data_IF_217096501443
#
_entry.id   IF_217096501443
#
_cell.length_a   1.000
_cell.length_b   1.000
_cell.length_c   1.000
_cell.angle_alpha   90.00
_cell.angle_beta   90.00
_cell.angle_gamma   90.00
#
_symmetry.space_group_name_H-M   'P 1'
#
loop_
_entity.id
_entity.type
_entity.pdbx_description
1 polymer ?
#
# COMPACT_ATOMS: atom_id res chain seq x y z
N UNK A 1 6.44 8.80 -17.59
CA UNK A 1 7.56 8.47 -16.15
C UNK A 1 7.77 6.87 -16.16
N UNK A 2 9.03 6.41 -15.75
CA UNK A 2 9.09 5.19 -15.60
C UNK A 2 9.41 4.66 -14.70
N UNK A 3 9.29 3.38 -13.46
CA UNK A 3 9.19 3.11 -12.29
C UNK A 3 10.07 3.05 -12.27
N UNK A 4 11.52 3.37 -12.97
CA UNK A 4 12.78 3.81 -12.12
C UNK A 4 12.79 5.17 -11.75
N UNK A 5 12.68 6.11 -12.28
CA UNK A 5 12.67 7.26 -11.82
C UNK A 5 11.43 7.31 -10.14
N UNK A 6 10.59 6.63 -10.60
CA UNK A 6 9.82 6.67 -9.32
C UNK A 6 10.59 6.16 -8.04
N UNK A 7 11.34 5.29 -8.17
CA UNK A 7 11.75 4.41 -7.55
C UNK A 7 12.99 5.08 -6.66
N UNK A 8 13.60 5.93 -7.45
CA UNK A 8 14.80 6.58 -7.47
C UNK A 8 14.11 7.76 -6.39
N UNK A 9 12.93 8.38 -6.83
CA UNK A 9 12.26 9.43 -6.19
C UNK A 9 12.02 9.13 -4.10
N UNK A 10 11.35 7.67 -4.11
CA UNK A 10 11.10 6.75 -3.41
C UNK A 10 12.56 7.05 -2.46
N UNK A 11 13.47 6.31 -3.52
CA UNK A 11 14.96 5.96 -2.20
C UNK A 11 15.33 7.18 -1.30
N UNK A 12 14.99 8.33 -2.07
CA UNK A 12 15.87 9.63 -1.91
C UNK A 12 14.93 10.19 -0.86
N UNK A 13 13.84 10.00 -0.35
CA UNK A 13 13.04 10.75 0.39
C UNK A 13 13.06 9.31 1.76
N UNK A 14 13.30 8.32 1.51
CA UNK A 14 13.71 7.33 2.44
C UNK A 14 14.69 7.78 3.63
N UNK A 15 15.97 8.06 2.59
CA UNK A 15 17.27 8.06 2.89
C UNK A 15 17.10 9.30 3.81
N UNK A 16 16.20 10.54 3.46
CA UNK A 16 16.04 11.83 4.16
C UNK A 16 15.85 11.65 5.69
N UNK A 17 14.52 10.83 5.82
CA UNK A 17 14.29 10.09 7.03
C UNK A 17 14.99 9.12 7.88
N UNK A 18 16.03 8.71 7.24
CA UNK A 18 16.67 7.67 8.07
C UNK A 18 16.32 6.17 7.78
N UNK A 19 15.42 5.80 6.76
CA UNK A 19 15.59 4.75 6.60
C UNK A 19 16.33 3.87 5.37
N UNK A 20 16.14 2.81 5.99
CA UNK A 20 17.47 1.67 4.76
C UNK A 20 16.63 1.68 3.70
N UNK A 21 17.48 2.42 2.46
CA UNK A 21 17.03 2.97 1.32
C UNK A 21 16.76 1.52 0.31
N UNK A 22 17.72 0.46 0.58
CA UNK A 22 17.62 -0.89 0.22
C UNK A 22 15.86 -1.80 0.21
N UNK A 23 15.38 -1.11 1.11
CA UNK A 23 14.16 -1.98 1.30
C UNK A 23 12.89 -0.96 0.88
N UNK A 24 13.36 -0.24 0.44
CA UNK A 24 12.06 0.76 -0.65
C UNK A 24 12.31 1.19 -1.84
N UNK A 25 11.60 1.07 -2.51
CA UNK A 25 11.08 1.11 -4.48
C UNK A 25 10.02 1.68 -4.95
N UNK A 26 9.71 1.41 -6.09
CA UNK A 26 8.19 1.80 -6.74
C UNK A 26 7.11 0.96 -6.43
N UNK A 27 7.51 -0.40 -6.10
CA UNK A 27 6.73 -1.31 -5.80
C UNK A 27 6.33 -1.25 -4.56
N UNK A 28 7.33 -0.75 -3.53
CA UNK A 28 6.80 -0.60 -1.87
C UNK A 28 6.04 0.67 -1.93
N UNK A 29 5.96 1.51 -3.02
CA UNK A 29 4.96 2.79 -3.30
C UNK A 29 3.94 2.55 -3.29
N UNK A 30 3.64 1.68 -4.13
CA UNK A 30 2.31 0.80 -4.43
C UNK A 30 1.78 0.47 -3.78
N UNK A 31 2.41 -0.94 -2.97
CA UNK A 31 1.80 -1.29 -1.86
C UNK A 31 1.38 -0.52 -0.38
N UNK A 32 2.07 0.47 -0.34
CA UNK A 32 1.61 1.33 0.59
C UNK A 32 0.43 2.00 0.26
N UNK A 33 0.81 2.72 -1.06
CA UNK A 33 -0.88 3.36 -1.05
C UNK A 33 -1.75 2.34 -1.30
N UNK A 34 -1.76 1.18 -1.63
CA UNK A 34 -2.77 0.28 -1.64
C UNK A 34 -3.21 -0.17 -0.29
N UNK A 35 -2.79 -0.33 0.44
CA UNK A 35 -2.76 -0.17 2.32
C UNK A 35 -3.43 0.81 2.90
N UNK A 36 -2.84 2.37 2.57
CA UNK A 36 -3.18 3.36 3.23
C UNK A 36 -4.73 3.43 2.53
N UNK A 37 -4.76 3.07 1.12
CA UNK A 37 -6.26 3.51 0.57
C UNK A 37 -7.16 2.05 1.47
N UNK A 38 -6.97 1.09 1.85
CA UNK A 38 -7.80 -0.23 2.65
C UNK A 38 -7.41 0.94 3.62
N UNK A 39 -7.04 1.33 4.40
CA UNK A 39 -7.05 1.92 5.71
C UNK A 39 -8.12 2.98 6.10
N UNK A 40 -8.42 3.36 4.88
CA UNK A 40 -9.40 4.52 5.10
C UNK A 40 -10.75 4.12 4.12
N UNK A 41 -10.83 2.48 4.42
CA UNK A 41 -12.28 1.88 3.58
C UNK A 41 -11.97 2.80 2.27
N UNK A 42 -11.44 3.17 1.19
CA UNK A 42 -11.73 3.42 -0.31
C UNK A 42 -12.43 2.29 -0.40
N UNK A 43 -13.29 2.46 -1.70
CA UNK A 43 -14.00 0.89 -2.14
C UNK A 43 -13.08 0.73 -3.15
N UNK A 44 -12.70 -0.78 -2.99
CA UNK A 44 -11.86 -1.63 -4.05
C UNK A 44 -11.55 -1.28 -5.59
N UNK A 45 -12.57 -1.06 -6.10
CA UNK A 45 -12.88 -0.30 -7.80
C UNK A 45 -12.40 1.06 -7.90
N UNK A 46 -12.28 1.73 -7.03
CA UNK A 46 -11.88 3.48 -6.71
C UNK A 46 -10.10 3.29 -6.65
N UNK A 47 -9.64 2.08 -5.67
CA UNK A 47 -8.36 1.69 -5.99
C UNK A 47 -7.70 1.42 -7.16
N UNK A 48 -8.41 0.11 -7.15
CA UNK A 48 -8.06 -0.72 -9.01
C UNK A 48 -8.32 0.73 -10.26
N UNK A 49 -9.20 1.38 -10.53
CA UNK A 49 -9.11 2.34 -11.19
C UNK A 49 -7.51 3.44 -11.08
N UNK A 50 -6.98 3.84 -10.33
CA UNK A 50 -5.87 4.76 -9.77
C UNK A 50 -5.04 3.69 -9.84
N UNK A 51 -4.75 2.53 -9.35
CA UNK A 51 -3.16 1.84 -9.59
C UNK A 51 -3.34 1.08 -10.93
N UNK A 52 -4.38 1.04 -11.92
CA UNK A 52 -4.70 0.27 -13.32
C UNK A 52 -4.70 -1.01 -13.04
N UNK A 53 -4.77 -1.90 -11.78
CA UNK A 53 -4.65 -3.38 -11.69
C UNK A 53 -5.94 -3.52 -12.45
N UNK A 54 -6.27 -4.80 -12.99
CA UNK A 54 -7.42 -5.71 -13.61
C UNK A 54 -7.38 -6.76 -12.78
N UNK A 55 -6.70 -7.29 -11.85
CA UNK A 55 -6.97 -8.34 -11.41
C UNK A 55 -7.30 -7.63 -9.95
N UNK A 56 -8.66 -8.64 -9.35
CA UNK A 56 -8.83 -7.69 -8.12
C UNK A 56 -8.24 -8.28 -6.87
N UNK A 57 -7.71 -9.83 -7.07
CA UNK A 57 -7.18 -10.87 -5.73
C UNK A 57 -5.89 -9.87 -5.68
N UNK A 58 -5.35 -9.35 -6.60
CA UNK A 58 -4.06 -8.75 -6.09
C UNK A 58 -3.78 -7.58 -4.98
N UNK A 59 -5.13 -6.91 -5.04
CA UNK A 59 -5.37 -5.76 -4.20
C UNK A 59 -5.98 -5.98 -2.88
N UNK A 60 -7.25 -7.18 -3.36
CA UNK A 60 -7.59 -7.74 -1.85
C UNK A 60 -6.36 -8.53 -0.80
N UNK A 61 -5.53 -8.83 -1.47
CA UNK A 61 -4.27 -8.55 -0.36
C UNK A 61 -4.04 -8.26 0.73
N UNK A 62 -4.05 -6.87 -0.06
CA UNK A 62 -3.77 -5.69 0.70
C UNK A 62 -4.65 -4.86 1.34
N UNK A 63 -5.56 -5.08 1.14
CA UNK A 63 -7.03 -4.53 1.69
C UNK A 63 -7.24 -5.75 2.74
N UNK A 64 -6.89 -7.23 3.06
CA UNK A 64 -7.13 -8.17 4.03
C UNK A 64 -6.13 -7.97 5.21
N UNK A 65 -4.93 -7.50 5.14
CA UNK A 65 -3.92 -6.95 5.64
C UNK A 65 -4.09 -5.43 6.46
N UNK A 66 -4.79 -4.33 5.92
CA UNK A 66 -5.12 -3.56 6.53
C UNK A 66 -5.87 -3.76 7.20
N UNK A 67 -7.43 -4.48 6.95
CA UNK A 67 -8.40 -5.04 7.50
C UNK A 67 -8.10 -5.93 8.61
N UNK A 68 -7.01 -6.04 9.12
CA UNK A 68 -6.37 -7.51 9.97
C UNK A 68 -6.97 -6.73 11.11
N UNK A 69 -6.95 -5.48 11.68
CA UNK A 69 -6.99 -4.88 12.73
C UNK A 69 -7.82 -3.74 13.06
N UNK A 70 -9.29 -4.16 12.18
CA UNK A 70 -10.41 -3.27 11.57
C UNK A 70 -11.70 -4.06 12.03
N UNK A 71 -12.06 -3.55 13.08
CA UNK A 71 -13.49 -4.97 13.52
C UNK A 71 -12.77 -6.21 14.13
N UNK A 72 -11.86 -6.02 14.71
CA UNK A 72 -11.16 -7.55 14.99
C UNK A 72 -12.35 -8.29 15.53
N UNK A 73 -12.66 -9.36 15.23
CA UNK A 73 -13.76 -10.25 16.38
C UNK A 73 -13.10 -10.21 17.62
N UNK A 74 -12.03 -10.03 18.10
CA UNK A 74 -11.40 -10.22 19.18
C UNK A 74 -11.63 -8.85 20.43
N UNK A 75 -12.10 -7.54 19.29
CA UNK A 75 -11.91 -6.31 19.82
C UNK A 75 -12.70 -5.96 20.84
N UNK A 76 -14.12 -6.86 21.11
CA UNK A 76 -14.93 -7.26 22.23
C UNK A 76 -14.69 -7.73 23.15
N UNK A 77 -13.92 -8.77 23.40
CA UNK A 77 -13.61 -9.76 24.25
C UNK A 77 -12.43 -9.70 25.02
N UNK A 78 -11.37 -8.58 24.90
CA UNK A 78 -10.50 -7.80 25.83
C UNK A 78 -10.46 -7.03 25.83
#
# INVERSE_FOLDING_TARGET
MSGQWIGRVVKKYAGLIGLEVKDFGAHSLRSGFITSAGERDVQLYKIMEVTGQKDPRTVLRYLRRANLFKNHAGDSFL
#
